data_IF_801093000113
#
_entry.id   IF_801093000113
#
_cell.length_a   1.000
_cell.length_b   1.000
_cell.length_c   1.000
_cell.angle_alpha   90.00
_cell.angle_beta   90.00
_cell.angle_gamma   90.00
#
_symmetry.space_group_name_H-M   'P 1'
#
loop_
_entity.id
_entity.type
_entity.pdbx_description
1 polymer ?
#
# COMPACT_ATOMS: atom_id res chain seq x y z
N UNK A 1 -20.83 -10.21 -6.56
CA UNK A 1 -21.21 -10.32 -8.01
C UNK A 1 -21.79 -8.81 -7.93
N UNK A 2 -21.21 -8.57 -9.21
CA UNK A 2 -21.74 -7.09 -9.37
C UNK A 2 -23.26 -7.02 -9.35
N UNK A 3 -23.91 -5.71 -9.28
CA UNK A 3 -25.06 -5.16 -8.86
C UNK A 3 -26.36 -5.93 -8.17
N UNK A 4 -25.23 -6.52 -7.09
CA UNK A 4 -25.82 -7.40 -5.62
C UNK A 4 -26.21 -6.31 -4.25
N UNK A 5 -26.63 -5.61 -4.30
CA UNK A 5 -26.70 -4.02 -3.54
C UNK A 5 -27.52 -5.11 -2.58
N UNK A 6 -28.35 -6.05 -2.41
CA UNK A 6 -28.71 -6.68 -1.19
C UNK A 6 -27.92 -7.56 -0.24
N UNK A 7 -26.50 -8.06 -1.04
CA UNK A 7 -25.91 -8.71 0.01
C UNK A 7 -24.08 -8.21 0.62
N UNK A 8 -24.24 -7.69 1.38
CA UNK A 8 -23.26 -7.47 2.39
C UNK A 8 -22.03 -7.69 1.60
N UNK A 9 -20.84 -6.77 1.15
CA UNK A 9 -19.65 -7.25 0.51
C UNK A 9 -19.06 -6.49 1.77
N UNK A 10 -18.03 -7.45 2.20
CA UNK A 10 -16.52 -6.91 3.65
C UNK A 10 -15.43 -6.45 2.84
N UNK A 11 -15.19 -6.73 1.65
CA UNK A 11 -14.06 -6.08 1.37
C UNK A 11 -13.47 -4.70 0.44
N UNK A 12 -12.70 -3.96 1.25
CA UNK A 12 -12.68 -2.58 0.57
C UNK A 12 -11.53 -3.01 0.10
N UNK A 13 -12.47 -2.63 -1.67
CA UNK A 13 -11.78 -2.96 -2.53
C UNK A 13 -11.85 -1.25 -3.11
N UNK A 14 -12.50 -0.28 -2.46
CA UNK A 14 -12.96 1.24 -2.74
C UNK A 14 -11.11 1.28 -2.58
N UNK A 15 -10.90 1.60 -1.97
CA UNK A 15 -9.28 1.39 -1.38
C UNK A 15 -8.02 1.52 -2.72
N UNK A 16 -8.63 0.57 -3.07
CA UNK A 16 -7.71 -0.06 -5.12
C UNK A 16 -8.67 0.68 -5.73
N UNK A 17 -9.63 1.18 -5.96
CA UNK A 17 -10.56 1.63 -6.62
C UNK A 17 -10.13 3.17 -6.98
N UNK A 18 -10.18 3.99 -5.49
CA UNK A 18 -10.11 5.55 -5.90
C UNK A 18 -8.32 5.42 -6.09
N UNK A 19 -7.53 4.38 -5.75
CA UNK A 19 -5.91 4.53 -6.05
C UNK A 19 -6.19 4.90 -7.17
N UNK A 20 -6.86 3.99 -8.37
CA UNK A 20 -6.42 3.80 -9.78
C UNK A 20 -7.79 5.32 -10.26
N UNK A 21 -8.62 5.39 -9.88
CA UNK A 21 -9.06 6.50 -9.97
C UNK A 21 -8.08 8.46 -10.24
N UNK A 22 -6.84 8.37 -8.64
CA UNK A 22 -6.19 8.97 -8.79
C UNK A 22 -4.59 8.83 -9.55
N UNK A 23 -4.64 7.88 -9.79
CA UNK A 23 -3.70 7.38 -11.28
C UNK A 23 -3.90 8.15 -12.58
N UNK A 24 -5.47 8.17 -12.76
CA UNK A 24 -5.91 8.24 -13.97
C UNK A 24 -6.10 9.93 -14.13
N UNK A 25 -6.47 10.87 -13.12
CA UNK A 25 -6.10 12.16 -12.70
C UNK A 25 -4.71 12.37 -12.86
N UNK A 26 -3.55 12.00 -12.34
CA UNK A 26 -2.36 12.31 -12.71
C UNK A 26 -1.99 11.90 -14.05
N UNK A 27 -2.76 11.21 -14.66
CA UNK A 27 -2.51 11.17 -15.90
C UNK A 27 -3.10 12.04 -17.32
N UNK A 28 -4.43 12.18 -16.89
CA UNK A 28 -5.07 12.91 -17.65
C UNK A 28 -4.84 14.31 -17.16
N UNK A 29 -5.11 14.89 -16.26
CA UNK A 29 -5.41 16.52 -15.87
C UNK A 29 -6.99 16.59 -16.03
N UNK A 30 -7.68 15.67 -16.22
CA UNK A 30 -9.08 16.34 -16.34
C UNK A 30 -9.85 16.72 -15.10
N UNK A 31 -9.91 17.79 -15.11
CA UNK A 31 -10.17 18.51 -14.01
C UNK A 31 -11.75 18.52 -14.23
N UNK A 32 -12.32 18.53 -15.29
CA UNK A 32 -13.89 18.32 -15.29
C UNK A 32 -14.67 17.15 -14.40
N UNK A 33 -13.67 15.92 -14.63
CA UNK A 33 -14.02 14.49 -14.58
C UNK A 33 -13.28 14.55 -12.62
N UNK A 34 -12.27 15.51 -12.21
CA UNK A 34 -12.16 15.76 -11.08
C UNK A 34 -13.18 16.46 -10.10
N UNK A 35 -13.98 17.64 -10.75
CA UNK A 35 -14.83 17.65 -10.20
C UNK A 35 -16.07 17.13 -10.18
N UNK A 36 -16.65 16.47 -11.09
CA UNK A 36 -17.41 15.49 -10.88
C UNK A 36 -17.49 13.99 -9.74
N UNK A 37 -16.06 13.86 -9.84
CA UNK A 37 -15.85 12.66 -9.25
C UNK A 37 -15.60 13.36 -7.33
N UNK A 38 -15.56 14.60 -7.15
CA UNK A 38 -15.02 14.84 -6.44
C UNK A 38 -15.87 14.77 -4.40
N UNK A 39 -17.06 14.58 -4.59
CA UNK A 39 -18.14 14.04 -4.08
C UNK A 39 -17.46 12.57 -3.41
N UNK A 40 -17.36 11.37 -4.45
CA UNK A 40 -16.67 10.13 -4.35
C UNK A 40 -15.37 9.70 -3.83
N UNK A 41 -14.49 11.20 -4.25
CA UNK A 41 -12.83 11.12 -3.31
C UNK A 41 -13.32 11.11 -1.54
N UNK A 42 -14.22 12.21 -1.79
CA UNK A 42 -14.24 13.26 -0.20
C UNK A 42 -14.58 12.05 0.63
N UNK A 43 -15.87 11.19 0.50
CA UNK A 43 -16.70 10.42 0.99
C UNK A 43 -15.77 9.43 1.20
N UNK A 44 -15.28 8.80 0.34
CA UNK A 44 -14.12 7.49 0.59
C UNK A 44 -12.75 7.78 1.44
N UNK A 45 -12.56 9.19 1.11
CA UNK A 45 -11.16 9.59 2.36
C UNK A 45 -12.20 9.40 4.04
N UNK A 46 -13.30 10.19 3.88
CA UNK A 46 -13.64 9.80 5.07
C UNK A 46 -14.53 8.71 5.96
N UNK A 47 -14.58 7.53 4.89
CA UNK A 47 -15.29 6.56 5.30
C UNK A 47 -14.08 5.65 5.44
N UNK A 48 -12.55 5.82 5.19
CA UNK A 48 -10.85 5.59 5.36
C UNK A 48 -11.25 5.39 6.73
N UNK A 49 -11.43 7.08 7.14
CA UNK A 49 -10.54 7.56 8.04
C UNK A 49 -11.30 7.22 9.28
N UNK A 50 -13.07 6.79 8.79
CA UNK A 50 -14.02 6.69 10.19
C UNK A 50 -13.69 5.30 10.25
N UNK A 51 -13.46 4.44 9.80
CA UNK A 51 -13.45 2.46 10.20
C UNK A 51 -11.97 1.91 9.66
N UNK A 52 -10.85 2.82 9.69
CA UNK A 52 -9.58 1.99 9.54
C UNK A 52 -8.31 3.00 10.29
N UNK A 53 -9.12 3.99 10.58
CA UNK A 53 -8.01 5.01 11.89
C UNK A 53 -8.90 5.71 12.58
N UNK A 54 -9.67 4.80 13.82
CA UNK A 54 -10.57 5.02 14.18
C UNK A 54 -10.41 5.64 15.78
N UNK A 55 -9.14 5.68 15.88
CA UNK A 55 -8.11 6.00 16.67
C UNK A 55 -7.39 7.34 16.77
N UNK A 56 -7.34 7.56 15.05
CA UNK A 56 -7.03 8.78 14.64
C UNK A 56 -5.05 9.52 14.95
N UNK A 57 -4.88 8.06 15.00
CA UNK A 57 -3.36 7.68 15.28
C UNK A 57 -2.61 8.00 13.75
N UNK A 58 -3.22 7.89 12.70
CA UNK A 58 -2.37 8.41 10.69
C UNK A 58 -2.20 6.97 10.60
N UNK A 59 -1.93 5.80 10.84
CA UNK A 59 -1.99 4.32 10.71
C UNK A 59 -3.08 3.71 10.43
N UNK A 60 -3.43 3.08 9.12
CA UNK A 60 -4.54 2.30 9.05
C UNK A 60 -4.32 1.12 8.85
N UNK A 61 -5.83 0.27 9.48
CA UNK A 61 -5.86 -0.77 9.40
C UNK A 61 -5.59 -0.88 7.95
N UNK A 62 -5.59 -2.50 7.28
CA UNK A 62 -5.98 -3.18 6.31
C UNK A 62 -6.78 -4.38 6.26
N UNK A 63 -7.47 -4.45 6.22
CA UNK A 63 -9.33 -5.21 6.54
C UNK A 63 -9.71 -5.66 4.84
N UNK A 64 -8.92 -6.91 4.15
CA UNK A 64 -9.33 -7.11 3.06
C UNK A 64 -9.40 -5.96 2.15
N UNK A 65 -8.10 -5.40 1.83
CA UNK A 65 -7.83 -4.71 0.68
C UNK A 65 -7.37 -4.62 -0.40
N UNK A 66 -6.05 -6.08 -0.30
CA UNK A 66 -5.52 -6.75 -0.81
C UNK A 66 -5.50 -8.03 -1.48
N UNK A 67 -5.36 -8.56 -1.88
CA UNK A 67 -5.47 -10.15 -3.24
C UNK A 67 -4.46 -11.02 -1.78
N UNK A 68 -3.84 -10.37 -1.28
CA UNK A 68 -3.68 -11.53 -0.26
C UNK A 68 -4.12 -11.56 1.33
N UNK A 69 -5.39 -10.82 1.44
CA UNK A 69 -6.44 -10.71 2.60
C UNK A 69 -6.93 -11.55 2.92
N UNK A 70 -7.16 -13.29 2.52
CA UNK A 70 -7.81 -14.19 2.85
C UNK A 70 -6.93 -14.49 3.95
N UNK A 71 -5.83 -14.49 3.80
CA UNK A 71 -4.57 -15.43 4.48
C UNK A 71 -3.86 -14.28 5.33
N UNK A 72 -4.48 -13.44 5.59
CA UNK A 72 -3.90 -12.03 6.42
C UNK A 72 -4.82 -12.15 7.68
N UNK A 73 -3.75 -11.66 9.11
CA UNK A 73 -4.29 -11.81 10.15
C UNK A 73 -3.83 -10.64 10.75
N UNK A 74 -4.10 -9.50 10.48
CA UNK A 74 -3.73 -8.19 11.19
C UNK A 74 -5.27 -8.20 12.10
N UNK A 75 -5.03 -7.66 13.27
CA UNK A 75 -5.43 -7.25 14.61
C UNK A 75 -5.57 -6.30 14.43
N UNK A 76 -6.11 -5.26 13.92
CA UNK A 76 -6.77 -4.07 13.15
C UNK A 76 -5.73 -3.04 13.80
N UNK A 77 -4.20 -3.40 13.23
CA UNK A 77 -3.20 -2.85 13.54
C UNK A 77 -2.72 -2.01 12.45
N UNK A 78 -1.53 -0.97 12.95
CA UNK A 78 -0.70 0.05 11.92
C UNK A 78 -0.12 -0.62 10.97
N UNK A 79 -1.12 -1.23 9.68
CA UNK A 79 -0.60 -1.85 8.79
C UNK A 79 -0.01 -0.54 7.46
N UNK A 80 1.32 -0.80 6.91
CA UNK A 80 2.48 -0.10 5.91
C UNK A 80 1.59 0.52 4.51
N UNK A 81 1.05 -0.74 3.79
CA UNK A 81 0.73 -0.70 2.70
C UNK A 81 -0.68 0.38 2.35
N UNK A 82 -1.87 0.02 3.59
CA UNK A 82 -3.11 0.41 3.52
C UNK A 82 -2.64 2.12 4.32
N UNK A 83 -1.92 2.15 4.91
CA UNK A 83 -1.62 3.41 5.27
C UNK A 83 -1.07 4.23 4.28
N UNK A 84 -0.29 3.85 3.49
CA UNK A 84 0.77 4.46 2.28
C UNK A 84 -0.34 4.59 1.10
N UNK A 85 -1.67 3.67 0.66
CA UNK A 85 -2.63 4.35 -0.16
C UNK A 85 -3.37 5.76 0.47
N UNK A 86 -3.41 5.49 2.08
CA UNK A 86 -4.52 6.44 2.36
C UNK A 86 -3.19 7.51 2.00
N UNK A 87 -2.15 7.80 2.51
CA UNK A 87 -1.15 8.88 2.35
C UNK A 87 -1.35 9.46 0.90
N UNK A 88 -1.05 8.53 0.16
CA UNK A 88 -1.42 9.04 -1.39
C UNK A 88 -2.52 9.60 -1.68
N UNK A 89 -3.70 9.04 -1.43
CA UNK A 89 -5.29 9.65 -1.58
C UNK A 89 -5.59 10.66 -0.78
N UNK A 90 -5.21 11.00 0.67
CA UNK A 90 -4.87 12.42 1.16
C UNK A 90 -4.13 13.45 0.30
N UNK A 91 -2.93 13.14 -0.07
CA UNK A 91 -1.80 13.82 -0.85
C UNK A 91 -1.93 14.52 -2.23
N UNK A 92 -2.81 13.33 -3.21
CA UNK A 92 -3.58 13.81 -4.19
C UNK A 92 -4.91 14.49 -4.13
N UNK A 93 -5.42 14.02 -3.15
CA UNK A 93 -6.58 15.27 -2.71
C UNK A 93 -6.55 16.52 -2.56
N UNK A 94 -5.47 16.72 -1.87
CA UNK A 94 -5.20 18.06 -1.33
C UNK A 94 -4.49 18.78 -2.69
N UNK A 95 -3.66 18.38 -3.59
CA UNK A 95 -3.62 18.78 -5.13
C UNK A 95 -4.54 19.45 -5.95
N UNK A 96 -6.07 18.31 -5.77
CA UNK A 96 -6.55 18.18 -6.78
C UNK A 96 -7.44 19.34 -5.98
N UNK A 97 -8.08 19.73 -5.02
CA UNK A 97 -8.90 20.83 -4.02
C UNK A 97 -8.11 22.14 -4.74
N UNK A 98 -7.18 22.20 -4.85
CA UNK A 98 -6.09 23.22 -5.10
C UNK A 98 -7.22 23.82 -6.84
N UNK A 99 -6.84 22.55 -7.45
CA UNK A 99 -7.14 22.87 -8.71
C UNK A 99 -8.49 23.45 -9.41
N UNK A 100 -9.45 22.71 -8.67
CA UNK A 100 -10.68 22.97 -8.72
C UNK A 100 -11.72 24.03 -7.57
N UNK A 101 -10.33 24.59 -6.96
CA UNK A 101 -11.14 25.55 -5.79
C UNK A 101 -11.38 25.05 -4.30
N UNK A 102 -11.35 23.72 -3.94
CA UNK A 102 -11.95 23.13 -2.79
C UNK A 102 -10.90 23.77 -2.07
N UNK A 103 -11.40 23.24 -0.54
CA UNK A 103 -10.22 23.67 0.23
C UNK A 103 -8.95 22.46 0.70
N UNK A 104 -8.13 22.56 0.45
CA UNK A 104 -6.59 21.51 0.22
C UNK A 104 -6.58 21.19 1.83
N UNK A 105 -6.83 22.20 2.82
CA UNK A 105 -6.21 21.97 4.10
C UNK A 105 -6.50 20.97 4.84
N UNK A 106 -7.98 20.07 5.40
CA UNK A 106 -7.54 19.07 5.65
C UNK A 106 -6.95 17.83 5.03
N UNK A 107 -7.01 17.19 3.81
CA UNK A 107 -6.49 16.22 3.01
C UNK A 107 -4.88 16.70 3.04
N UNK A 108 -4.54 17.96 3.02
CA UNK A 108 -3.21 18.19 3.32
C UNK A 108 -2.28 17.69 4.82
N UNK A 109 -3.47 18.36 5.92
CA UNK A 109 -2.96 18.01 7.15
C UNK A 109 -3.16 16.25 7.70
N UNK A 110 -4.28 15.39 7.08
CA UNK A 110 -4.13 14.56 7.24
C UNK A 110 -3.08 13.24 6.38
N UNK A 111 -2.30 14.01 4.98
CA UNK A 111 -1.09 13.54 4.48
C UNK A 111 -0.10 13.45 5.30
N UNK A 112 0.51 14.66 5.55
CA UNK A 112 1.44 15.04 6.60
C UNK A 112 1.32 14.07 7.90
N UNK A 113 0.23 14.32 8.74
CA UNK A 113 0.28 13.23 9.79
C UNK A 113 0.39 11.85 9.33
N UNK A 114 -0.34 11.11 8.34
CA UNK A 114 0.53 9.80 8.16
C UNK A 114 1.49 9.29 7.68
N UNK A 115 2.19 10.19 6.76
CA UNK A 115 3.47 9.83 6.55
C UNK A 115 4.49 10.10 7.78
N UNK A 116 4.36 10.98 8.91
CA UNK A 116 4.97 10.93 9.99
C UNK A 116 4.40 10.06 10.89
N UNK A 117 3.77 9.48 10.99
CA UNK A 117 3.48 8.27 11.53
C UNK A 117 4.04 7.13 11.05
N UNK A 118 4.16 7.09 9.53
CA UNK A 118 4.62 5.81 8.89
C UNK A 118 6.17 6.02 9.45
N UNK A 119 6.67 7.16 9.42
CA UNK A 119 8.53 7.09 9.43
C UNK A 119 8.21 7.05 10.98
N UNK A 120 8.26 7.50 11.83
CA UNK A 120 7.88 7.41 13.63
C UNK A 120 8.05 5.98 13.80
N UNK A 121 6.74 5.03 13.11
CA UNK A 121 6.36 4.15 13.83
C UNK A 121 6.37 2.65 12.74
N UNK A 122 6.52 3.21 11.69
CA UNK A 122 6.81 1.70 10.64
C UNK A 122 8.14 1.50 10.22
N UNK A 123 9.11 2.48 10.25
CA UNK A 123 10.68 2.65 9.41
C UNK A 123 11.03 2.09 10.19
N UNK A 124 11.66 0.83 9.73
CA UNK A 124 12.52 0.57 10.65
C UNK A 124 14.11 0.72 10.01
N UNK A 125 14.83 1.52 10.81
CA UNK A 125 16.24 2.52 10.27
C UNK A 125 17.34 1.41 10.34
N UNK A 126 17.00 0.46 11.93
CA UNK A 126 18.27 -0.76 11.66
C UNK A 126 18.01 -1.93 10.74
N UNK A 127 17.26 -1.83 9.93
CA UNK A 127 16.90 -2.98 8.76
C UNK A 127 16.79 -1.97 7.45
N UNK A 128 16.04 -1.36 7.19
CA UNK A 128 16.28 -0.54 5.94
C UNK A 128 14.85 -0.61 5.08
N UNK A 129 14.13 -1.48 5.63
CA UNK A 129 12.45 -0.98 5.01
C UNK A 129 11.39 -1.00 6.48
N UNK A 130 10.32 -0.81 6.06
CA UNK A 130 9.03 -0.83 6.88
C UNK A 130 8.56 -1.43 7.61
N UNK A 131 8.16 -1.71 8.67
CA UNK A 131 7.68 -3.30 9.25
C UNK A 131 6.27 -3.25 8.40
N UNK A 132 6.03 -4.80 8.24
CA UNK A 132 4.68 -5.22 7.73
C UNK A 132 3.29 -4.33 8.71
N UNK A 133 3.48 -4.13 9.78
CA UNK A 133 2.49 -4.05 10.94
C UNK A 133 2.83 -3.41 12.17
N UNK A 134 1.97 -2.90 12.95
CA UNK A 134 2.31 -2.71 14.49
C UNK A 134 1.29 -3.38 15.06
N UNK A 135 0.99 -4.13 15.80
CA UNK A 135 -0.25 -4.94 16.51
C UNK A 135 -0.84 -3.33 17.12
N UNK A 136 -2.43 -3.45 17.27
CA UNK A 136 -3.05 -2.49 17.96
C UNK A 136 -3.65 -2.95 18.89
N UNK A 137 -3.51 -4.28 19.51
CA UNK A 137 -4.17 -5.14 20.81
C UNK A 137 -3.14 -5.74 21.28
N UNK A 138 -2.86 -6.33 22.55
CA UNK A 138 -1.80 -6.83 23.52
C UNK A 138 -0.65 -5.92 23.94
N UNK A 139 0.59 -6.72 23.47
CA UNK A 139 2.16 -5.32 23.27
C UNK A 139 2.28 -4.22 22.18
N UNK A 140 1.27 -4.73 21.12
CA UNK A 140 1.88 -3.49 20.44
C UNK A 140 3.06 -3.70 19.81
N UNK A 141 3.68 -5.26 19.50
CA UNK A 141 4.72 -5.31 18.98
C UNK A 141 4.43 -5.22 17.08
N UNK A 142 5.77 -4.80 16.90
CA UNK A 142 5.98 -4.57 15.41
C UNK A 142 6.65 -6.16 14.51
N UNK A 143 5.76 -6.02 13.36
CA UNK A 143 5.92 -7.24 12.41
C UNK A 143 7.11 -6.91 11.69
N UNK A 144 8.45 -7.23 11.63
CA UNK A 144 9.74 -6.80 10.92
C UNK A 144 9.39 -7.65 9.50
N UNK A 145 8.75 -8.90 9.73
CA UNK A 145 9.55 -9.34 8.55
C UNK A 145 8.04 -8.49 7.20
N UNK A 146 8.45 -7.70 6.58
CA UNK A 146 7.71 -7.55 5.70
C UNK A 146 7.43 -8.10 4.28
N UNK A 147 6.22 -7.89 4.02
CA UNK A 147 5.62 -8.94 2.55
C UNK A 147 6.53 -7.79 1.21
N UNK A 148 6.57 -8.11 0.10
CA UNK A 148 6.74 -7.43 -1.16
C UNK A 148 5.72 -6.45 -1.06
N UNK A 149 4.34 -6.33 -0.84
CA UNK A 149 3.68 -5.09 -1.03
C UNK A 149 3.77 -4.04 0.27
N UNK A 150 4.24 -4.52 1.07
CA UNK A 150 4.61 -3.55 2.09
C UNK A 150 5.78 -2.60 1.48
N UNK A 151 6.81 -2.95 0.80
CA UNK A 151 7.90 -2.16 -0.03
C UNK A 151 7.11 -1.70 -1.19
N UNK A 152 6.55 -2.06 -1.88
CA UNK A 152 6.09 -1.48 -3.07
C UNK A 152 4.68 -0.71 -3.12
N UNK A 153 3.90 -0.73 -2.03
CA UNK A 153 3.29 0.27 -2.08
C UNK A 153 3.69 1.80 -1.17
N UNK A 154 4.46 1.36 -0.48
CA UNK A 154 5.38 2.41 0.13
C UNK A 154 5.70 3.19 -0.71
N UNK A 155 6.79 2.43 -1.39
CA UNK A 155 7.66 3.80 -2.66
C UNK A 155 6.67 3.87 -3.80
N UNK A 156 5.24 3.08 -4.20
CA UNK A 156 4.43 3.83 -5.35
C UNK A 156 3.48 4.88 -4.64
N UNK A 157 3.35 4.92 -3.51
CA UNK A 157 2.62 5.67 -2.75
C UNK A 157 3.56 7.04 -2.51
N UNK A 158 4.66 7.38 -2.72
CA UNK A 158 5.38 8.30 -2.64
C UNK A 158 5.73 8.46 -1.15
N UNK A 159 5.68 7.59 -0.07
CA UNK A 159 5.84 7.51 1.53
C UNK A 159 7.46 7.42 1.78
N UNK A 160 8.42 7.14 0.36
CA UNK A 160 10.21 6.84 1.06
C UNK A 160 10.79 8.23 0.38
N UNK A 161 11.65 8.14 1.23
CA UNK A 161 12.43 9.11 0.19
C UNK A 161 13.83 8.29 -0.54
N UNK A 162 14.63 8.76 -1.08
CA UNK A 162 15.49 8.22 -2.29
C UNK A 162 16.05 7.03 -1.53
N UNK A 163 16.53 7.46 -1.09
CA UNK A 163 17.25 6.16 0.22
C UNK A 163 16.59 5.31 0.99
N UNK A 164 16.05 5.34 1.47
CA UNK A 164 14.94 4.69 2.30
C UNK A 164 13.93 3.81 1.06
N UNK A 165 13.51 4.19 -0.46
CA UNK A 165 13.62 3.41 -1.56
C UNK A 165 14.63 2.33 -1.90
N UNK A 166 15.74 3.12 -2.24
CA UNK A 166 16.68 2.16 -2.03
C UNK A 166 17.19 1.18 -0.84
N UNK A 167 17.08 1.65 0.19
CA UNK A 167 17.36 0.57 1.07
C UNK A 167 16.10 -1.23 1.05
N UNK A 168 15.26 -0.43 0.89
CA UNK A 168 13.80 -0.89 1.07
C UNK A 168 14.06 -2.35 -0.39
N UNK A 169 14.19 -1.32 -1.18
CA UNK A 169 14.78 -2.80 -2.22
C UNK A 169 15.51 -3.84 -2.17
N UNK A 170 16.41 -3.00 -1.21
CA UNK A 170 17.78 -4.07 -1.18
C UNK A 170 17.10 -5.74 0.15
N UNK A 171 16.17 -4.68 1.03
CA UNK A 171 15.65 -5.96 1.81
C UNK A 171 14.74 -6.83 0.60
N UNK A 172 14.05 -6.77 -0.32
CA UNK A 172 13.55 -7.58 -1.38
C UNK A 172 15.01 -8.40 -1.57
N UNK A 173 16.04 -8.12 -2.29
CA UNK A 173 16.66 -8.95 -2.67
C UNK A 173 17.68 -10.02 -1.73
N UNK A 174 17.22 -9.12 -0.69
CA UNK A 174 18.58 -10.23 0.54
C UNK A 174 17.39 -11.14 1.68
N UNK A 175 16.27 -10.91 1.21
CA UNK A 175 15.27 -11.75 2.40
C UNK A 175 14.14 -11.94 1.93
N UNK A 176 13.62 -11.59 0.90
CA UNK A 176 12.54 -12.20 -0.12
C UNK A 176 13.29 -13.53 -1.04
N UNK A 177 12.20 -14.50 -0.79
CA UNK A 177 13.07 -16.04 -1.57
C UNK A 177 12.48 -15.48 -3.27
N UNK A 178 13.94 -15.76 -3.69
CA UNK A 178 14.36 -16.01 -4.88
C UNK A 178 14.34 -17.08 -5.67
N UNK A 179 13.13 -17.36 -6.89
CA UNK A 179 12.61 -18.99 -7.54
C UNK A 179 13.35 -18.73 -8.41
N UNK A 180 14.14 -19.75 -9.27
CA UNK A 180 14.74 -19.51 -10.22
C UNK A 180 13.87 -20.08 -11.25
N UNK A 181 14.00 -19.67 -12.51
CA UNK A 181 13.48 -19.39 -13.91
C UNK A 181 13.71 -20.65 -14.72
N UNK A 182 13.37 -21.66 -14.56
CA UNK A 182 13.60 -22.32 -15.87
C UNK A 182 12.97 -22.71 -17.03
N UNK A 183 13.24 -23.08 -18.05
CA UNK A 183 12.20 -23.39 -19.18
C UNK A 183 13.77 -24.37 -20.47
N UNK A 184 12.94 -24.86 -20.97
CA UNK A 184 13.49 -25.75 -22.27
C UNK A 184 13.99 -24.47 -23.36
N UNK A 185 15.08 -24.61 -23.53
CA UNK A 185 15.98 -23.33 -24.59
C UNK A 185 15.88 -21.91 -23.89
N UNK A 186 15.64 -21.66 -22.72
CA UNK A 186 16.01 -20.51 -21.99
C UNK A 186 17.49 -20.27 -21.45
N UNK A 187 18.27 -19.86 -21.98
CA UNK A 187 19.94 -19.48 -21.82
C UNK A 187 19.89 -19.63 -20.16
N UNK A 188 20.49 -20.41 -19.38
CA UNK A 188 20.58 -19.75 -17.70
C UNK A 188 21.23 -18.45 -17.68
N UNK A 189 20.60 -17.45 -17.23
CA UNK A 189 21.20 -15.93 -17.04
C UNK A 189 20.67 -15.75 -15.72
N UNK A 190 20.87 -16.66 -14.70
CA UNK A 190 20.40 -16.18 -13.33
C UNK A 190 18.65 -15.49 -13.12
N UNK A 191 18.11 -16.27 -13.93
CA UNK A 191 16.42 -15.44 -13.78
C UNK A 191 15.97 -16.11 -12.82
N UNK A 192 14.76 -15.17 -11.73
CA UNK A 192 14.27 -15.52 -10.98
C UNK A 192 13.04 -14.98 -10.93
N UNK A 193 11.76 -15.29 -9.83
CA UNK A 193 10.80 -14.53 -9.86
C UNK A 193 11.19 -14.38 -8.31
N UNK A 194 10.51 -13.49 -7.51
CA UNK A 194 10.51 -13.51 -5.78
C UNK A 194 8.89 -14.22 -5.43
N UNK A 195 9.44 -14.77 -4.07
CA UNK A 195 7.77 -15.22 -3.58
C UNK A 195 6.82 -13.76 -2.61
N UNK A 196 6.07 -13.65 -2.55
CA UNK A 196 5.31 -12.62 -1.76
C UNK A 196 5.86 -12.58 -0.33
N UNK A 197 6.46 -13.33 0.66
CA UNK A 197 6.83 -13.45 1.66
C UNK A 197 7.88 -14.47 1.89
N UNK A 198 8.00 -14.35 3.02
CA UNK A 198 9.37 -15.18 3.77
C UNK A 198 8.64 -16.14 4.95
N UNK A 199 7.48 -15.83 4.91
CA UNK A 199 6.40 -16.09 6.65
C UNK A 199 6.68 -17.62 6.32
N UNK A 200 6.45 -18.03 8.02
CA UNK A 200 5.83 -19.33 8.03
C UNK A 200 5.15 -19.49 9.48
N UNK A 201 4.36 -20.44 9.03
CA UNK A 201 4.14 -21.76 8.39
C UNK A 201 3.79 -21.04 7.10
N UNK A 202 4.12 -21.75 5.70
CA UNK A 202 3.36 -21.37 4.64
C UNK A 202 2.03 -21.34 4.70
N UNK A 203 1.01 -20.07 3.81
CA UNK A 203 -0.35 -20.19 4.00
C UNK A 203 -0.37 -19.57 2.50
N UNK A 204 -1.68 -20.11 2.14
CA UNK A 204 -1.95 -19.73 0.51
C UNK A 204 -2.07 -18.16 0.75
N UNK A 205 -1.87 -17.69 -1.00
CA UNK A 205 -2.02 -16.42 -0.66
C UNK A 205 -0.73 -15.41 -0.27
N UNK A 206 -0.63 -15.51 0.70
CA UNK A 206 0.71 -14.81 1.09
C UNK A 206 2.34 -15.46 1.02
N UNK A 207 2.53 -16.69 0.67
CA UNK A 207 3.47 -17.24 0.20
C UNK A 207 3.49 -17.82 -1.34
N UNK A 208 2.93 -17.33 -2.23
CA UNK A 208 2.89 -18.00 -3.40
C UNK A 208 3.89 -16.60 -4.10
N UNK A 209 3.88 -16.99 -5.82
CA UNK A 209 3.86 -16.55 -6.40
C UNK A 209 3.07 -15.60 -7.37
N UNK A 210 2.37 -13.99 -7.10
CA UNK A 210 1.45 -13.26 -7.69
C UNK A 210 2.27 -12.45 -8.68
N UNK A 211 1.84 -12.61 -10.12
CA UNK A 211 2.91 -12.50 -11.29
C UNK A 211 2.20 -10.33 -11.00
N UNK A 212 1.30 -10.07 -10.10
CA UNK A 212 0.71 -8.47 -10.20
C UNK A 212 2.04 -7.85 -9.28
N UNK A 213 2.11 -8.87 -8.10
CA UNK A 213 2.94 -8.19 -7.31
C UNK A 213 4.54 -8.25 -7.76
N UNK A 214 4.81 -8.91 -8.21
CA UNK A 214 6.04 -9.17 -8.69
C UNK A 214 6.13 -8.10 -10.05
N UNK A 215 5.20 -7.44 -10.76
CA UNK A 215 4.85 -6.10 -11.73
C UNK A 215 5.61 -5.20 -11.23
N UNK A 216 5.01 -4.73 -9.93
CA UNK A 216 4.44 -3.93 -8.83
C UNK A 216 5.95 -3.67 -8.41
N UNK A 217 6.73 -5.01 -7.72
CA UNK A 217 8.24 -5.01 -6.95
C UNK A 217 9.03 -4.60 -8.62
N UNK A 218 9.13 -4.56 -9.46
CA UNK A 218 9.60 -4.22 -10.62
C UNK A 218 9.25 -2.70 -10.82
N UNK A 219 8.34 -2.00 -11.08
CA UNK A 219 8.17 -0.81 -10.32
C UNK A 219 8.65 -0.16 -9.37
N UNK A 220 8.50 -0.56 -8.28
CA UNK A 220 9.26 -0.03 -7.07
C UNK A 220 10.59 0.17 -7.09
N UNK A 221 11.26 -1.11 -7.88
CA UNK A 221 13.10 -0.71 -8.54
C UNK A 221 13.04 0.39 -9.19
N UNK A 222 12.29 0.05 -10.39
CA UNK A 222 12.28 1.45 -11.26
C UNK A 222 12.27 2.66 -11.02
N UNK A 223 11.20 3.19 -9.60
CA UNK A 223 10.95 3.96 -8.78
C UNK A 223 11.85 4.44 -8.15
N UNK A 224 12.71 3.15 -7.29
CA UNK A 224 14.02 3.34 -6.33
C UNK A 224 15.18 4.24 -7.07
N UNK A 225 15.03 3.66 -8.24
CA UNK A 225 16.03 4.54 -8.99
C UNK A 225 17.46 3.46 -9.20
#
# INVERSE_FOLDING_TARGET
NPHRNNQMHHYDMNLCYIDELLWHFKWTGDLDYVRQMWPVITRHLAWEKLNYDPDNDGLYDAYACIWASDALYYNSGAVTHSSAYNYRANKTAAQLAEKIGEDPTPYRNEAEKILKAMNERLWLPGKGHWAEYQDFMGHKRVHESAAVWTIYHAIDSETANPFQAYQATRYVDTSIPHIPVTAHGLKENGYATIATTNWLPYSWSINNVAFAEVMHTALSYFQAG
#
